data_IF_449867541325
#
_entry.id   IF_449867541325
#
_cell.length_a   1.000
_cell.length_b   1.000
_cell.length_c   1.000
_cell.angle_alpha   90.00
_cell.angle_beta   90.00
_cell.angle_gamma   90.00
#
_symmetry.space_group_name_H-M   'P 1'
#
loop_
_entity.id
_entity.type
_entity.pdbx_description
1 polymer ?
2 water ?
#
# COMPACT_ATOMS: atom_id res chain seq x y z
N UNK A 1 -0.48 14.29 1.23
CA UNK A 1 -0.24 13.80 -0.16
C UNK A 1 -1.42 13.01 -0.69
N UNK A 2 -1.81 13.13 -1.95
CA UNK A 2 -2.85 12.35 -2.56
C UNK A 2 -2.20 11.29 -3.47
N UNK A 3 -3.04 10.47 -4.09
CA UNK A 3 -2.56 9.35 -4.92
C UNK A 3 -1.69 9.81 -6.05
N UNK A 4 -2.05 10.93 -6.69
CA UNK A 4 -1.24 11.43 -7.82
C UNK A 4 0.15 11.78 -7.36
N UNK A 5 0.27 12.44 -6.21
CA UNK A 5 1.57 12.87 -5.72
C UNK A 5 2.39 11.63 -5.31
N UNK A 6 1.69 10.65 -4.73
CA UNK A 6 2.37 9.40 -4.37
C UNK A 6 2.97 8.76 -5.61
N UNK A 7 2.23 8.68 -6.69
CA UNK A 7 2.71 8.08 -7.94
C UNK A 7 3.93 8.86 -8.45
N UNK A 8 3.83 10.19 -8.44
CA UNK A 8 4.96 10.98 -8.94
C UNK A 8 6.22 10.81 -8.12
N UNK A 9 6.12 10.73 -6.80
CA UNK A 9 7.24 10.57 -5.90
C UNK A 9 7.86 9.18 -6.08
N UNK A 10 6.99 8.16 -6.15
CA UNK A 10 7.55 6.82 -6.37
C UNK A 10 8.21 6.67 -7.72
N UNK A 11 7.64 7.19 -8.79
CA UNK A 11 8.22 7.12 -10.13
C UNK A 11 9.60 7.81 -10.13
N UNK A 12 9.74 8.92 -9.41
CA UNK A 12 11.07 9.57 -9.43
C UNK A 12 12.09 8.74 -8.70
N UNK A 13 11.76 8.25 -7.51
CA UNK A 13 12.68 7.47 -6.69
C UNK A 13 13.07 6.15 -7.35
N UNK A 14 12.11 5.45 -7.96
CA UNK A 14 12.45 4.17 -8.57
C UNK A 14 13.00 4.32 -9.97
N UNK A 15 12.94 5.50 -10.57
CA UNK A 15 13.36 5.67 -11.96
C UNK A 15 12.46 4.92 -12.91
N UNK A 16 11.14 4.93 -12.60
CA UNK A 16 10.13 4.24 -13.36
C UNK A 16 9.16 5.21 -14.04
N UNK A 17 8.53 4.73 -15.08
CA UNK A 17 7.53 5.54 -15.79
C UNK A 17 6.30 5.71 -14.91
N UNK A 18 5.69 6.88 -14.87
CA UNK A 18 4.48 7.03 -14.06
C UNK A 18 3.39 6.05 -14.44
N UNK A 19 3.17 5.69 -15.70
CA UNK A 19 2.11 4.75 -16.05
C UNK A 19 2.36 3.37 -15.46
N UNK A 20 3.63 2.96 -15.34
CA UNK A 20 3.96 1.66 -14.78
C UNK A 20 3.72 1.65 -13.27
N UNK A 21 4.08 2.74 -12.62
CA UNK A 21 3.85 2.87 -11.18
C UNK A 21 2.35 2.87 -10.93
N UNK A 22 1.56 3.59 -11.76
CA UNK A 22 0.11 3.57 -11.51
C UNK A 22 -0.48 2.19 -11.70
N UNK A 23 -0.03 1.44 -12.69
CA UNK A 23 -0.53 0.09 -12.92
C UNK A 23 -0.20 -0.81 -11.73
N UNK A 24 1.05 -0.71 -11.27
CA UNK A 24 1.43 -1.59 -10.14
C UNK A 24 0.77 -1.15 -8.86
N UNK A 25 0.67 0.17 -8.60
CA UNK A 25 -0.04 0.60 -7.40
C UNK A 25 -1.49 0.18 -7.41
N UNK A 26 -2.19 0.40 -8.55
CA UNK A 26 -3.61 0.02 -8.60
C UNK A 26 -3.75 -1.51 -8.43
N UNK A 27 -2.85 -2.29 -8.98
CA UNK A 27 -2.94 -3.76 -8.85
C UNK A 27 -2.66 -4.19 -7.42
N UNK A 28 -1.72 -3.51 -6.74
CA UNK A 28 -1.55 -3.78 -5.32
C UNK A 28 -2.82 -3.47 -4.54
N UNK A 29 -3.44 -2.31 -4.74
CA UNK A 29 -4.65 -1.96 -4.00
C UNK A 29 -5.80 -2.92 -4.30
N UNK A 30 -5.90 -3.34 -5.55
CA UNK A 30 -6.96 -4.29 -5.93
C UNK A 30 -6.71 -5.63 -5.26
N UNK A 31 -5.45 -6.04 -5.22
CA UNK A 31 -5.10 -7.34 -4.62
C UNK A 31 -5.38 -7.37 -3.13
N UNK A 32 -5.01 -6.31 -2.40
CA UNK A 32 -5.30 -6.20 -0.98
C UNK A 32 -6.81 -6.17 -0.76
N UNK A 33 -7.56 -5.42 -1.55
CA UNK A 33 -9.02 -5.33 -1.42
C UNK A 33 -9.66 -6.69 -1.65
N UNK A 34 -9.21 -7.42 -2.66
CA UNK A 34 -9.78 -8.75 -2.94
C UNK A 34 -9.49 -9.70 -1.79
N UNK A 35 -8.28 -9.68 -1.24
CA UNK A 35 -7.96 -10.55 -0.10
C UNK A 35 -8.85 -10.25 1.09
N UNK A 36 -9.02 -8.96 1.43
CA UNK A 36 -9.85 -8.55 2.55
C UNK A 36 -11.32 -8.92 2.33
N UNK A 37 -11.75 -8.88 1.09
CA UNK A 37 -13.14 -9.24 0.76
C UNK A 37 -13.40 -10.72 1.01
N UNK A 38 -12.38 -11.55 0.93
CA UNK A 38 -12.47 -12.98 1.20
C UNK A 38 -12.16 -13.29 2.66
N UNK A 39 -11.93 -12.28 3.50
CA UNK A 39 -11.57 -12.44 4.88
C UNK A 39 -10.13 -12.83 5.16
N UNK A 40 -9.24 -12.71 4.18
CA UNK A 40 -7.84 -13.04 4.34
C UNK A 40 -7.11 -11.85 4.98
N UNK A 41 -5.97 -12.11 5.57
CA UNK A 41 -5.13 -11.07 6.16
C UNK A 41 -4.05 -10.74 5.13
N UNK A 42 -3.60 -9.49 5.10
CA UNK A 42 -2.47 -9.13 4.22
C UNK A 42 -1.40 -8.60 5.17
N UNK A 43 -0.37 -9.38 5.42
CA UNK A 43 0.68 -9.03 6.36
C UNK A 43 1.95 -8.66 5.62
N UNK A 44 2.36 -7.39 5.79
CA UNK A 44 3.56 -6.96 5.08
C UNK A 44 4.65 -6.69 6.12
N UNK A 45 5.64 -7.55 6.18
CA UNK A 45 6.76 -7.37 7.12
C UNK A 45 7.40 -6.00 7.03
N UNK A 46 7.59 -5.37 8.19
CA UNK A 46 8.23 -4.04 8.21
C UNK A 46 7.28 -2.91 7.87
N UNK A 47 5.98 -3.20 7.76
CA UNK A 47 4.99 -2.17 7.49
C UNK A 47 3.79 -2.36 8.37
N UNK A 48 3.05 -3.47 8.20
CA UNK A 48 1.89 -3.71 9.03
C UNK A 48 0.97 -4.73 8.36
N UNK A 49 -0.17 -4.98 9.01
CA UNK A 49 -1.10 -5.95 8.45
C UNK A 49 -2.47 -5.34 8.24
N UNK A 50 -3.11 -5.77 7.16
CA UNK A 50 -4.48 -5.35 6.88
C UNK A 50 -5.36 -6.57 7.20
N UNK A 51 -6.44 -6.36 7.93
CA UNK A 51 -7.29 -7.50 8.29
C UNK A 51 -8.72 -6.99 8.40
N UNK A 52 -9.65 -7.90 8.52
CA UNK A 52 -11.06 -7.53 8.70
C UNK A 52 -11.51 -8.01 10.07
N UNK A 76 -15.36 -4.91 9.05
CA UNK A 76 -14.69 -3.67 8.65
C UNK A 76 -13.19 -3.89 8.55
N UNK A 77 -12.59 -3.21 7.59
CA UNK A 77 -11.15 -3.27 7.36
C UNK A 77 -10.35 -2.56 8.46
N UNK A 78 -9.28 -3.14 8.92
CA UNK A 78 -8.45 -2.55 9.95
C UNK A 78 -6.98 -2.72 9.56
N UNK A 79 -6.15 -1.78 9.98
CA UNK A 79 -4.72 -1.83 9.75
C UNK A 79 -4.00 -1.82 11.09
N UNK A 80 -3.11 -2.77 11.29
CA UNK A 80 -2.28 -2.85 12.48
C UNK A 80 -0.83 -2.56 12.10
N UNK A 81 -0.32 -1.38 12.47
CA UNK A 81 1.05 -1.00 12.12
C UNK A 81 2.10 -1.94 12.73
N UNK A 82 3.14 -2.17 11.99
CA UNK A 82 4.24 -3.03 12.45
C UNK A 82 5.16 -2.22 13.36
N UNK A 83 6.00 -2.94 14.08
CA UNK A 83 6.94 -2.35 15.04
C UNK A 83 7.82 -1.29 14.34
N UNK A 84 8.38 -1.70 13.22
CA UNK A 84 9.28 -0.85 12.42
C UNK A 84 8.61 0.46 12.01
N UNK A 85 7.36 0.39 11.54
CA UNK A 85 6.65 1.61 11.15
C UNK A 85 6.41 2.51 12.36
N UNK A 86 5.94 1.94 13.46
CA UNK A 86 5.72 2.69 14.70
C UNK A 86 6.99 3.38 15.18
N UNK A 87 8.14 2.70 15.13
CA UNK A 87 9.40 3.30 15.55
C UNK A 87 9.80 4.45 14.65
N UNK A 88 9.58 4.31 13.34
CA UNK A 88 9.95 5.35 12.38
C UNK A 88 9.12 6.62 12.47
N UNK A 89 7.87 6.54 12.91
CA UNK A 89 7.00 7.71 12.96
C UNK A 89 6.82 8.29 14.36
N UNK A 90 7.34 7.60 15.37
CA UNK A 90 7.23 8.10 16.74
C UNK A 90 7.91 9.46 16.84
N UNK B 1 -2.13 -13.74 3.61
CA UNK B 1 -1.07 -13.55 2.57
C UNK B 1 0.09 -12.75 3.15
N UNK B 2 1.33 -13.03 2.83
CA UNK B 2 2.48 -12.27 3.24
C UNK B 2 2.99 -11.47 2.03
N UNK B 3 4.05 -10.72 2.25
CA UNK B 3 4.58 -9.82 1.21
C UNK B 3 5.03 -10.55 -0.03
N UNK B 4 5.66 -11.71 0.16
CA UNK B 4 6.08 -12.48 -1.03
C UNK B 4 4.88 -12.89 -1.86
N UNK B 5 3.80 -13.37 -1.26
CA UNK B 5 2.64 -13.79 -2.02
C UNK B 5 1.98 -12.59 -2.71
N UNK B 6 1.95 -11.46 -1.99
CA UNK B 6 1.41 -10.22 -2.59
C UNK B 6 2.18 -9.88 -3.86
N UNK B 7 3.50 -9.89 -3.82
CA UNK B 7 4.33 -9.60 -4.99
C UNK B 7 4.00 -10.60 -6.11
N UNK B 8 3.92 -11.89 -5.81
CA UNK B 8 3.65 -12.86 -6.89
C UNK B 8 2.29 -12.64 -7.52
N UNK B 9 1.25 -12.34 -6.75
CA UNK B 9 -0.09 -12.13 -7.27
C UNK B 9 -0.11 -10.86 -8.12
N UNK B 10 0.52 -9.80 -7.61
CA UNK B 10 0.51 -8.57 -8.41
C UNK B 10 1.29 -8.74 -9.69
N UNK B 11 2.44 -9.40 -9.68
CA UNK B 11 3.25 -9.60 -10.88
C UNK B 11 2.44 -10.39 -11.91
N UNK B 12 1.65 -11.36 -11.46
CA UNK B 12 0.87 -12.14 -12.45
C UNK B 12 -0.23 -11.30 -13.05
N UNK B 13 -0.94 -10.55 -12.22
CA UNK B 13 -2.08 -9.75 -12.69
C UNK B 13 -1.63 -8.63 -13.62
N UNK B 14 -0.52 -7.97 -13.28
CA UNK B 14 -0.09 -6.85 -14.11
C UNK B 14 0.78 -7.29 -15.27
N UNK B 15 1.18 -8.55 -15.33
CA UNK B 15 2.10 -8.97 -16.38
C UNK B 15 3.46 -8.32 -16.25
N UNK B 16 3.94 -8.16 -15.00
CA UNK B 16 5.19 -7.52 -14.68
C UNK B 16 6.18 -8.51 -14.06
N UNK B 17 7.45 -8.18 -14.17
CA UNK B 17 8.49 -9.01 -13.57
C UNK B 17 8.39 -8.88 -12.05
N UNK B 18 8.57 -9.96 -11.30
CA UNK B 18 8.55 -9.84 -9.84
C UNK B 18 9.54 -8.83 -9.32
N UNK B 19 10.74 -8.68 -9.88
CA UNK B 19 11.72 -7.74 -9.39
C UNK B 19 11.23 -6.30 -9.53
N UNK B 20 10.46 -5.99 -10.57
CA UNK B 20 9.97 -4.63 -10.74
C UNK B 20 8.82 -4.36 -9.76
N UNK B 21 7.98 -5.36 -9.54
CA UNK B 21 6.90 -5.22 -8.56
C UNK B 21 7.51 -5.00 -7.18
N UNK B 22 8.54 -5.80 -6.83
CA UNK B 22 9.16 -5.59 -5.51
C UNK B 22 9.77 -4.22 -5.37
N UNK B 23 10.44 -3.69 -6.38
CA UNK B 23 11.02 -2.35 -6.32
C UNK B 23 9.94 -1.28 -6.13
N UNK B 24 8.87 -1.46 -6.92
CA UNK B 24 7.82 -0.41 -6.80
C UNK B 24 7.07 -0.55 -5.49
N UNK B 25 6.77 -1.77 -5.02
CA UNK B 25 6.11 -1.92 -3.73
C UNK B 25 6.96 -1.37 -2.60
N UNK B 26 8.27 -1.72 -2.61
CA UNK B 26 9.13 -1.21 -1.52
C UNK B 26 9.20 0.33 -1.59
N UNK B 27 9.24 0.89 -2.77
CA UNK B 27 9.32 2.36 -2.89
C UNK B 27 8.02 3.02 -2.44
N UNK B 28 6.87 2.40 -2.75
CA UNK B 28 5.61 2.89 -2.21
C UNK B 28 5.64 2.85 -0.68
N UNK B 29 6.03 1.74 -0.05
CA UNK B 29 6.04 1.65 1.40
C UNK B 29 7.03 2.64 2.02
N UNK B 30 8.18 2.83 1.40
CA UNK B 30 9.15 3.81 1.91
C UNK B 30 8.59 5.21 1.77
N UNK B 31 7.91 5.49 0.67
CA UNK B 31 7.34 6.85 0.49
C UNK B 31 6.26 7.14 1.49
N UNK B 32 5.36 6.19 1.77
CA UNK B 32 4.33 6.39 2.78
C UNK B 32 4.97 6.55 4.15
N UNK B 33 5.94 5.73 4.51
CA UNK B 33 6.61 5.82 5.82
C UNK B 33 7.27 7.18 5.99
N UNK B 34 7.96 7.65 4.96
CA UNK B 34 8.64 8.96 5.05
C UNK B 34 7.61 10.07 5.25
N UNK B 35 6.48 10.02 4.54
CA UNK B 35 5.45 11.06 4.70
C UNK B 35 4.89 11.07 6.12
N UNK B 36 4.61 9.89 6.68
CA UNK B 36 4.09 9.77 8.03
C UNK B 36 5.12 10.26 9.06
N UNK B 37 6.39 10.02 8.78
CA UNK B 37 7.46 10.44 9.69
C UNK B 37 7.52 11.96 9.79
N UNK B 38 7.16 12.68 8.75
CA UNK B 38 7.10 14.13 8.71
C UNK B 38 5.74 14.67 9.13
N UNK B 39 4.81 13.83 9.57
CA UNK B 39 3.48 14.17 9.97
C UNK B 39 2.49 14.43 8.85
N UNK B 40 2.81 14.06 7.62
CA UNK B 40 1.93 14.29 6.49
C UNK B 40 0.89 13.16 6.41
N UNK B 41 -0.21 13.44 5.73
CA UNK B 41 -1.23 12.40 5.54
C UNK B 41 -1.02 11.83 4.14
N UNK B 42 -1.36 10.55 3.98
CA UNK B 42 -1.27 9.92 2.65
C UNK B 42 -2.69 9.46 2.35
N UNK B 43 -3.37 10.18 1.48
CA UNK B 43 -4.77 9.92 1.16
C UNK B 43 -4.88 9.29 -0.21
N UNK B 44 -5.39 8.05 -0.27
CA UNK B 44 -5.49 7.37 -1.55
C UNK B 44 -6.97 7.18 -1.85
N UNK B 45 -7.47 7.95 -2.79
CA UNK B 45 -8.91 7.81 -3.13
C UNK B 45 -9.27 6.39 -3.52
N UNK B 46 -10.43 5.95 -3.01
CA UNK B 46 -10.87 4.58 -3.35
C UNK B 46 -10.19 3.52 -2.51
N UNK B 47 -9.41 3.90 -1.50
CA UNK B 47 -8.76 2.95 -0.61
C UNK B 47 -8.79 3.42 0.83
N UNK B 48 -8.18 4.55 1.17
CA UNK B 48 -8.18 5.04 2.53
C UNK B 48 -7.04 6.01 2.77
N UNK B 49 -6.91 6.48 4.00
CA UNK B 49 -5.86 7.42 4.31
C UNK B 49 -5.00 6.93 5.45
N UNK B 50 -3.71 7.19 5.33
CA UNK B 50 -2.76 6.89 6.39
C UNK B 50 -2.40 8.23 7.04
N UNK B 51 -2.46 8.26 8.37
CA UNK B 51 -2.14 9.52 9.05
C UNK B 51 -1.51 9.18 10.40
N UNK B 52 -1.04 10.20 11.08
CA UNK B 52 -0.45 10.01 12.40
C UNK B 52 -1.30 10.76 13.44
N UNK B 76 1.13 7.86 16.65
CA UNK B 76 1.09 6.51 16.14
C UNK B 76 0.44 6.51 14.78
N UNK B 77 0.93 5.67 13.90
CA UNK B 77 0.33 5.56 12.57
C UNK B 77 -1.11 5.01 12.60
N UNK B 78 -2.00 5.57 11.84
CA UNK B 78 -3.38 5.12 11.79
C UNK B 78 -3.84 5.05 10.34
N UNK B 79 -4.71 4.12 10.04
CA UNK B 79 -5.31 3.95 8.73
C UNK B 79 -6.82 4.12 8.84
N UNK B 80 -7.37 5.00 8.02
CA UNK B 80 -8.81 5.21 7.95
C UNK B 80 -9.32 4.71 6.60
N UNK B 81 -10.04 3.58 6.60
CA UNK B 81 -10.56 3.01 5.36
C UNK B 81 -11.54 3.95 4.64
N UNK B 82 -11.46 3.94 3.35
CA UNK B 82 -12.35 4.78 2.54
C UNK B 82 -13.71 4.10 2.39
N UNK B 83 -14.69 4.86 1.91
CA UNK B 83 -16.04 4.34 1.72
C UNK B 83 -16.05 3.12 0.81
N UNK B 84 -15.41 3.23 -0.34
CA UNK B 84 -15.32 2.15 -1.31
C UNK B 84 -14.73 0.86 -0.74
N UNK B 85 -13.64 0.95 0.04
CA UNK B 85 -13.04 -0.24 0.62
C UNK B 85 -14.01 -0.89 1.60
N UNK B 86 -14.59 -0.07 2.47
CA UNK B 86 -15.59 -0.54 3.42
C UNK B 86 -16.75 -1.24 2.71
N UNK B 87 -17.27 -0.68 1.63
CA UNK B 87 -18.36 -1.31 0.88
C UNK B 87 -17.95 -2.64 0.27
N UNK B 88 -16.75 -2.73 -0.28
CA UNK B 88 -16.26 -3.96 -0.89
C UNK B 88 -15.98 -5.06 0.13
N UNK B 89 -15.68 -4.69 1.36
CA UNK B 89 -15.34 -5.64 2.42
C UNK B 89 -16.60 -5.92 3.34
N UNK B 90 -17.61 -5.02 3.26
CA UNK B 90 -18.89 -5.05 4.09
C UNK B 90 -19.64 -6.38 4.00
#
# INVERSE_FOLDING_TARGET
MNKKELIDRVAKKAGAKKKDVKLILDTILETITEALAKGEKVQIVGFGSFEVRKAAARKGVNPQTRKPITIPERKVPKFKPGKALKEKVK
MNKKELIDRVAKKAGAKKKDVKLILDTILETITEALAKGEKVQIVGFGSFEVRKAAARKGVNPQTRKPITIPERKVPKFKPGKALKEKVK
#
